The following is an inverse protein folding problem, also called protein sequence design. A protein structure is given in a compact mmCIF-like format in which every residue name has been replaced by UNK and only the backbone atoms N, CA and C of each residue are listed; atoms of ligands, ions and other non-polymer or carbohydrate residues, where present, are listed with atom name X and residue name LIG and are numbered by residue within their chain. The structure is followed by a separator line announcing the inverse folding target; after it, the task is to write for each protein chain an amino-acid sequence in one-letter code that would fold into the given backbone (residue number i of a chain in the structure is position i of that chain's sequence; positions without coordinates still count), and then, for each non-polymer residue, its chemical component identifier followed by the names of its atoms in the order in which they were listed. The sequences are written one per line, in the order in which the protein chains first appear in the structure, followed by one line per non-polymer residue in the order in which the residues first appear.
data_IF_812300142214
#
_entry.id   IF_812300142214
#
_cell.length_a   1.000
_cell.length_b   1.000
_cell.length_c   1.000
_cell.angle_alpha   90.00
_cell.angle_beta   90.00
_cell.angle_gamma   90.00
#
_symmetry.space_group_name_H-M   'P 1'
#
loop_
_entity.id
_entity.type
_entity.pdbx_description
1 polymer ?
#
# COMPACT_ATOMS: atom_id res chain seq x y z
N UNK A 1 -5.79 21.95 15.80
CA UNK A 1 -4.19 21.98 15.29
C UNK A 1 -3.18 20.84 16.22
N UNK A 2 -4.11 19.75 16.89
CA UNK A 2 -3.27 19.27 17.10
C UNK A 2 -3.19 17.77 16.27
N UNK A 3 -4.42 17.31 15.47
CA UNK A 3 -4.94 16.22 14.72
C UNK A 3 -3.80 16.14 13.90
N UNK A 4 -3.34 17.39 13.17
CA UNK A 4 -2.09 17.22 11.91
C UNK A 4 -0.46 16.32 12.40
N UNK A 5 0.06 16.20 13.27
CA UNK A 5 0.97 15.61 14.13
C UNK A 5 0.80 14.20 14.46
N UNK A 6 0.14 13.68 14.84
CA UNK A 6 -0.37 12.17 14.96
C UNK A 6 -0.76 11.47 13.94
N UNK A 7 -1.26 12.27 12.86
CA UNK A 7 -1.15 11.53 11.69
C UNK A 7 -0.35 11.82 10.78
N UNK A 8 0.76 12.41 11.03
CA UNK A 8 2.08 12.39 10.39
C UNK A 8 3.14 11.31 10.67
N UNK A 9 2.97 11.46 12.17
CA UNK A 9 3.74 10.29 12.65
C UNK A 9 3.57 9.24 12.63
N UNK A 10 2.10 8.57 11.95
CA UNK A 10 1.14 7.52 11.67
C UNK A 10 1.49 6.92 10.15
N UNK A 11 1.57 8.19 9.60
CA UNK A 11 2.25 8.02 7.85
C UNK A 11 3.83 7.93 8.16
N UNK A 12 4.77 8.65 8.67
CA UNK A 12 5.59 8.55 8.65
C UNK A 12 6.14 6.93 9.20
N UNK A 13 6.04 6.32 10.45
CA UNK A 13 6.05 5.12 10.52
C UNK A 13 5.73 4.17 9.84
N UNK A 14 4.77 4.11 8.62
CA UNK A 14 3.86 3.30 7.73
C UNK A 14 4.83 3.55 6.63
N UNK A 15 5.57 4.76 6.50
CA UNK A 15 6.42 4.89 4.93
C UNK A 15 8.16 3.99 5.57
N UNK A 16 8.51 4.80 6.63
CA UNK A 16 9.71 3.49 7.20
C UNK A 16 9.32 2.12 7.62
N UNK A 17 8.73 1.69 7.64
CA UNK A 17 8.20 0.34 7.85
C UNK A 17 8.17 -0.64 6.04
N UNK A 18 7.98 0.81 5.25
CA UNK A 18 7.47 0.22 4.03
C UNK A 18 9.42 -0.10 3.29
N UNK A 19 9.71 0.62 3.81
CA UNK A 19 11.47 0.51 2.71
C UNK A 19 12.40 -0.27 3.06
N UNK A 20 12.05 -1.47 3.64
CA UNK A 20 13.12 -2.51 3.40
C UNK A 20 12.41 -3.61 3.15
N UNK A 21 11.23 -3.43 2.23
CA UNK A 21 10.54 -4.40 1.57
C UNK A 21 11.27 -5.12 0.26
N UNK A 22 12.39 -4.13 -0.39
CA UNK A 22 12.96 -4.62 -1.68
C UNK A 22 12.29 -3.23 -2.45
N UNK A 23 13.31 -3.09 -4.15
CA UNK A 23 13.52 -1.90 -4.78
C UNK A 23 12.08 -1.84 -5.35
N UNK A 24 11.56 -2.85 -5.97
CA UNK A 24 10.20 -2.92 -6.96
C UNK A 24 9.09 -2.70 -5.96
N UNK A 25 9.18 -3.51 -4.97
CA UNK A 25 7.83 -3.52 -3.67
C UNK A 25 7.98 -2.63 -3.21
N UNK A 26 8.99 -1.50 -3.23
CA UNK A 26 9.33 -0.77 -2.40
C UNK A 26 8.38 0.81 -3.08
N UNK A 27 8.70 1.17 -4.44
CA UNK A 27 8.12 1.54 -5.52
C UNK A 27 6.91 1.75 -5.44
N UNK A 28 5.80 0.39 -5.72
CA UNK A 28 4.58 0.24 -5.27
C UNK A 28 4.07 0.53 -3.67
N UNK A 29 4.71 0.34 -3.20
CA UNK A 29 4.77 0.66 -1.60
C UNK A 29 4.48 2.07 -1.16
N UNK A 30 5.39 2.75 -1.73
CA UNK A 30 4.97 4.00 -1.58
C UNK A 30 3.92 4.65 -2.45
N UNK A 31 4.09 4.49 -3.98
CA UNK A 31 2.28 4.89 -4.47
C UNK A 31 1.52 4.53 -3.59
N UNK A 32 1.09 3.14 -3.27
CA UNK A 32 -0.10 2.78 -2.43
C UNK A 32 -0.39 3.24 -1.31
N UNK A 33 0.29 4.05 -0.20
CA UNK A 33 0.80 4.76 0.63
C UNK A 33 0.39 6.22 0.61
N UNK A 34 0.67 6.68 -0.58
CA UNK A 34 0.25 7.86 -0.95
C UNK A 34 -1.03 7.84 -1.95
N UNK A 35 -1.39 7.03 -2.02
CA UNK A 35 -2.80 6.90 -2.21
C UNK A 35 -3.65 6.48 -1.40
N UNK A 36 -3.84 5.82 -0.43
CA UNK A 36 -3.99 5.24 0.95
C UNK A 36 -3.98 6.78 1.72
N UNK A 37 -3.48 7.94 1.75
CA UNK A 37 -3.52 8.79 2.53
C UNK A 37 -4.07 9.69 1.82
N UNK A 38 -4.36 10.10 0.88
CA UNK A 38 -5.44 10.86 -0.27
C UNK A 38 -6.70 10.23 -0.14
N UNK A 39 -6.67 9.48 -0.55
CA UNK A 39 -8.34 8.56 -0.39
C UNK A 39 -8.83 8.64 1.07
N UNK A 40 -7.73 8.21 1.98
CA UNK A 40 -8.15 8.72 3.68
C UNK A 40 -8.59 10.41 4.03
N UNK A 41 -7.76 10.82 3.29
CA UNK A 41 -7.86 12.40 3.55
C UNK A 41 -9.72 12.87 2.56
N UNK A 42 -9.57 12.56 1.33
CA UNK A 42 -10.76 12.42 0.78
C UNK A 42 -11.89 12.35 1.60
N UNK A 43 -11.90 10.78 1.96
CA UNK A 43 -13.25 10.27 2.99
C UNK A 43 -13.62 10.96 4.17
N UNK A 44 -12.20 11.42 5.14
CA UNK A 44 -12.84 12.09 6.17
C UNK A 44 -13.13 13.52 6.02
N UNK A 45 -13.03 14.13 4.85
CA UNK A 45 -13.31 15.48 4.23
C UNK A 45 -14.90 15.48 4.08
N UNK A 46 -15.46 14.59 3.10
CA UNK A 46 -16.66 13.91 3.07
C UNK A 46 -17.55 12.95 3.89
N UNK A 47 -17.28 13.07 5.10
CA UNK A 47 -17.34 12.93 6.21
C UNK A 47 -18.92 12.33 6.18
N UNK A 48 -20.22 12.90 5.45
CA UNK A 48 -21.42 12.94 5.54
C UNK A 48 -21.82 11.77 4.92
N UNK A 49 -20.69 11.77 3.55
CA UNK A 49 -21.76 11.12 3.07
C UNK A 49 -21.10 9.26 2.91
N UNK A 50 -19.94 8.98 3.84
CA UNK A 50 -19.25 7.99 3.79
C UNK A 50 -19.45 7.17 4.79
N UNK A 51 -19.91 7.64 5.98
CA UNK A 51 -20.59 7.67 7.25
C UNK A 51 -22.16 6.70 7.06
N UNK A 52 -22.88 7.26 5.87
CA UNK A 52 -24.32 6.68 6.19
C UNK A 52 -23.85 5.28 5.32
N UNK A 53 -22.98 4.88 4.37
CA UNK A 53 -22.50 3.82 3.55
C UNK A 53 -21.79 2.62 3.84
N UNK A 54 -21.40 2.92 4.84
CA UNK A 54 -20.14 2.29 5.30
C UNK A 54 -19.10 1.98 6.65
N UNK A 55 -20.11 3.41 7.59
CA UNK A 55 -19.36 3.27 8.89
C UNK A 55 -20.34 3.38 9.77
N UNK A 56 -21.82 2.78 9.76
CA UNK A 56 -22.83 2.75 10.56
C UNK A 56 -22.30 2.71 12.45
N UNK A 57 -21.51 1.73 12.53
CA UNK A 57 -21.30 1.53 13.79
C UNK A 57 -20.17 2.95 14.40
N UNK A 58 -19.75 3.63 13.74
CA UNK A 58 -19.54 4.57 14.26
C UNK A 58 -20.10 6.01 14.82
N UNK A 59 -21.68 5.86 14.56
CA UNK A 59 -22.45 6.63 14.81
C UNK A 59 -22.83 6.71 16.37
N UNK A 60 -22.68 6.43 17.35
CA UNK A 60 -22.52 6.38 18.30
C UNK A 60 -21.66 7.21 19.25
N UNK A 61 -20.12 7.65 18.22
CA UNK A 61 -19.33 8.68 18.55
C UNK A 61 -19.59 9.84 18.67
N UNK A 62 -20.02 10.42 20.10
CA UNK A 62 -20.30 12.00 20.16
C UNK A 62 -19.47 12.81 19.21
N UNK A 63 -18.16 12.50 19.55
CA UNK A 63 -17.02 13.62 19.27
C UNK A 63 -16.27 13.58 17.69
N UNK A 64 -16.47 14.43 17.03
CA UNK A 64 -16.75 15.03 15.88
C UNK A 64 -15.06 14.50 15.36
N UNK A 65 -13.81 15.44 16.03
CA UNK A 65 -12.52 14.89 15.66
C UNK A 65 -12.42 13.74 15.93
N UNK A 66 -12.68 12.60 16.79
CA UNK A 66 -12.55 10.92 16.60
C UNK A 66 -12.96 10.39 15.79
N UNK A 67 -14.36 10.91 15.38
CA UNK A 67 -14.80 9.97 14.32
C UNK A 67 -14.07 10.10 12.94
N UNK A 68 -13.56 11.38 12.73
CA UNK A 68 -12.87 11.72 11.26
C UNK A 68 -11.66 10.82 11.26
N UNK A 69 -10.96 10.64 12.54
CA UNK A 69 -9.48 10.27 12.84
C UNK A 69 -9.86 7.73 12.43
N UNK A 70 -11.14 7.70 13.06
CA UNK A 70 -11.33 6.36 12.53
C UNK A 70 -11.54 6.14 11.24
N UNK A 71 -12.17 6.86 10.61
CA UNK A 71 -12.50 7.12 9.46
C UNK A 71 -11.32 6.82 8.38
N UNK A 72 -10.25 8.18 8.67
CA UNK A 72 -9.01 8.07 8.12
C UNK A 72 -8.17 6.79 8.12
N UNK A 73 -7.88 6.27 9.55
CA UNK A 73 -7.34 5.40 9.76
C UNK A 73 -7.99 3.98 8.71
N UNK A 74 -9.36 4.04 8.81
CA UNK A 74 -10.16 2.64 8.47
C UNK A 74 -9.82 2.51 6.95
N UNK A 75 -10.05 3.73 6.43
CA UNK A 75 -9.97 3.79 4.93
C UNK A 75 -8.27 3.61 4.39
N UNK A 76 -7.40 4.42 5.21
CA UNK A 76 -5.78 4.28 5.08
C UNK A 76 -5.52 2.78 5.53
N UNK A 77 -5.80 1.84 6.25
CA UNK A 77 -5.37 0.48 6.58
C UNK A 77 -6.43 -0.32 4.92
N UNK A 78 -7.28 -0.09 4.61
CA UNK A 78 -8.31 -1.06 3.42
C UNK A 78 -7.18 -0.66 2.31
N UNK A 79 -6.85 0.76 2.13
CA UNK A 79 -6.00 0.78 1.13
C UNK A 79 -4.59 0.19 0.92
N UNK A 80 -3.73 0.18 2.09
CA UNK A 80 -2.65 0.12 2.25
C UNK A 80 -2.98 -1.28 2.29
N UNK A 81 -4.19 -1.96 2.54
CA UNK A 81 -3.82 -3.73 2.29
C UNK A 81 -3.85 -3.97 0.64
N UNK A 82 -4.75 -3.14 -0.16
CA UNK A 82 -5.18 -3.73 -1.16
C UNK A 82 -3.39 -3.43 -1.95
N UNK A 83 -3.19 -2.64 -1.75
CA UNK A 83 -1.49 -2.31 -2.57
C UNK A 83 -0.73 -3.37 -1.55
N UNK A 84 -0.40 -4.13 -0.83
CA UNK A 84 0.15 -4.49 -0.18
C UNK A 84 0.01 -6.08 -0.82
N UNK A 85 -1.55 -6.09 -1.19
CA UNK A 85 -1.30 -7.55 -2.01
C UNK A 85 -0.67 -7.11 -3.48
N UNK A 86 -1.42 -5.97 -4.12
CA UNK A 86 -0.87 -5.98 -5.73
C UNK A 86 0.84 -5.81 -5.77
N UNK A 87 1.34 -5.13 -4.70
CA UNK A 87 2.83 -5.27 -4.57
C UNK A 87 3.37 -6.87 -4.53
N UNK A 88 2.63 -7.64 -3.65
CA UNK A 88 2.96 -9.00 -3.56
C UNK A 88 3.33 -9.36 -5.01
N UNK A 89 2.22 -9.67 -5.67
CA UNK A 89 1.57 -10.30 -6.85
C UNK A 89 2.62 -9.81 -7.92
N UNK A 90 2.62 -8.78 -7.82
CA UNK A 90 3.55 -8.00 -8.91
C UNK A 90 5.24 -8.73 -8.74
N UNK A 91 5.46 -8.34 -7.58
CA UNK A 91 7.14 -9.05 -6.91
C UNK A 91 6.80 -10.64 -7.73
N UNK A 92 5.62 -11.19 -7.22
CA UNK A 92 5.65 -12.67 -7.68
C UNK A 92 5.94 -13.21 -9.05
N UNK A 93 5.48 -11.60 -9.83
CA UNK A 93 5.11 -12.27 -11.03
C UNK A 93 6.55 -11.93 -11.92
N UNK A 94 7.82 -10.90 -11.30
CA UNK A 94 8.71 -10.30 -11.54
C UNK A 94 9.71 -11.56 -11.11
N UNK A 95 9.51 -12.17 -10.33
CA UNK A 95 10.47 -13.53 -10.23
C UNK A 95 10.34 -14.45 -11.18
N UNK A 96 8.94 -15.27 -11.01
CA UNK A 96 9.31 -15.78 -11.92
C UNK A 96 9.59 -15.52 -13.49
N UNK A 97 9.02 -14.13 -14.63
CA UNK A 97 10.25 -13.35 -15.16
C UNK A 97 11.40 -13.33 -15.58
N UNK A 98 11.77 -13.52 -14.40
CA UNK A 98 13.59 -13.16 -14.19
C UNK A 98 13.76 -14.70 -14.18
N UNK A 99 13.37 -15.79 -13.40
CA UNK A 99 13.43 -17.41 -13.53
C UNK A 99 13.49 -17.88 -15.20
N UNK A 100 12.32 -16.92 -15.77
CA UNK A 100 12.50 -17.77 -17.62
C UNK A 100 13.76 -16.83 -17.99
N UNK A 101 13.92 -15.53 -17.81
CA UNK A 101 15.23 -14.82 -18.18
C UNK A 101 16.31 -15.87 -18.08
N UNK A 102 16.50 -15.87 -16.82
CA UNK A 102 17.90 -16.68 -16.87
C UNK A 102 17.83 -18.25 -17.17
N UNK A 103 16.47 -18.55 -17.10
CA UNK A 103 16.79 -20.20 -17.93
C UNK A 103 16.92 -20.06 -19.81
N UNK A 104 16.55 -19.14 -20.32
CA UNK A 104 17.15 -18.80 -21.34
C UNK A 104 18.38 -18.38 -21.99
N UNK A 105 18.70 -17.79 -20.72
CA UNK A 105 20.71 -17.25 -20.80
C UNK A 105 21.47 -18.64 -20.42
N UNK A 106 20.86 -18.90 -19.65
CA UNK A 106 21.75 -20.70 -19.21
C UNK A 106 21.50 -21.63 -20.24
N UNK A 107 19.81 -21.46 -21.17
CA UNK A 107 20.37 -22.31 -22.43
C UNK A 107 21.23 -22.17 -23.48
N UNK A 108 21.65 -20.53 -23.46
CA UNK A 108 22.27 -20.35 -24.60
C UNK A 108 24.26 -20.66 -24.03
N UNK A 109 24.53 -20.71 -23.22
CA UNK A 109 25.97 -20.90 -22.45
C UNK A 109 25.40 -22.14 -22.58
N UNK A 110 24.91 -23.35 -22.64
CA UNK A 110 25.37 -24.59 -22.38
C UNK A 110 25.34 -25.49 -24.17
N UNK A 111 24.52 -24.25 -25.30
CA UNK A 111 24.33 -25.11 -26.03
C UNK A 111 25.87 -24.58 -26.78
N UNK A 112 26.60 -23.53 -26.84
CA UNK A 112 27.42 -23.08 -27.08
C UNK A 112 28.84 -24.23 -26.24
N UNK A 113 28.29 -24.77 -25.30
CA UNK A 113 29.81 -25.28 -24.58
C UNK A 113 29.66 -26.98 -25.39
N UNK A 114 28.49 -27.06 -26.03
CA UNK A 114 28.41 -28.58 -26.95
C UNK A 114 29.44 -28.37 -28.04
N UNK A 115 29.48 -27.34 -28.89
CA UNK A 115 30.64 -26.67 -29.79
C UNK A 115 32.07 -26.59 -29.98
N UNK A 116 32.36 -26.89 -28.21
CA UNK A 116 33.63 -26.64 -28.25
C UNK A 116 34.34 -28.21 -27.75
#
# INVERSE_FOLDING_TARGET
MYINIIILIIMLAAMVRGFFRGFAKEVLSLVGLAAAFFAGYYAAENFSKFHLAYFGFINNIKNYEVKEIIIFVSVFIIVSLIFAVISFLITKLLDILMLGFVNKIGGFFLQESKFL
#
